data_IF_643427893208
#
_entry.id   IF_643427893208
#
_cell.length_a   1.000
_cell.length_b   1.000
_cell.length_c   1.000
_cell.angle_alpha   90.00
_cell.angle_beta   90.00
_cell.angle_gamma   90.00
#
_symmetry.space_group_name_H-M   'P 1'
#
loop_
_entity.id
_entity.type
_entity.pdbx_description
1 polymer ?
#
# COMPACT_ATOMS: atom_id res chain seq x y z
N UNK A 1 23.29 -24.87 -9.73
CA UNK A 1 23.04 -24.26 -8.73
C UNK A 1 22.00 -23.25 -8.05
N UNK A 2 20.91 -22.77 -7.89
CA UNK A 2 20.92 -21.34 -7.69
C UNK A 2 20.82 -20.80 -6.31
N UNK A 3 21.10 -19.71 -6.00
CA UNK A 3 21.79 -19.14 -5.07
C UNK A 3 20.93 -18.57 -4.23
N UNK A 4 20.89 -18.30 -2.88
CA UNK A 4 19.50 -18.06 -2.34
C UNK A 4 20.34 -16.18 -1.97
N UNK A 5 19.13 -15.35 -1.49
CA UNK A 5 19.73 -14.30 -0.99
C UNK A 5 19.71 -14.35 0.47
N UNK A 6 20.95 -14.18 0.67
CA UNK A 6 21.00 -14.55 2.36
C UNK A 6 20.67 -13.50 3.18
N UNK A 7 20.86 -12.10 2.93
CA UNK A 7 19.89 -11.03 3.37
C UNK A 7 18.49 -11.28 4.10
N UNK A 8 17.67 -12.85 3.58
CA UNK A 8 16.66 -13.08 4.26
C UNK A 8 17.08 -13.75 5.66
N UNK A 9 18.44 -14.24 5.46
CA UNK A 9 18.84 -15.25 6.49
C UNK A 9 18.89 -14.16 7.97
N UNK A 10 19.24 -12.54 7.68
CA UNK A 10 19.13 -11.33 8.70
C UNK A 10 17.91 -11.35 8.84
N UNK A 11 16.86 -11.16 8.74
CA UNK A 11 15.57 -10.56 9.39
C UNK A 11 14.96 -11.49 10.11
N UNK A 12 14.83 -10.79 11.45
CA UNK A 12 14.55 -11.75 12.44
C UNK A 12 13.30 -12.01 12.89
N UNK A 13 12.95 -13.51 13.03
CA UNK A 13 11.40 -13.87 12.63
C UNK A 13 10.30 -13.53 12.84
N UNK A 14 9.28 -13.61 11.87
CA UNK A 14 8.15 -13.48 11.75
C UNK A 14 7.78 -11.24 11.81
N UNK A 15 7.08 -11.20 10.22
CA UNK A 15 6.34 -9.92 9.73
C UNK A 15 5.84 -9.94 11.57
N UNK A 16 6.05 -8.59 11.99
CA UNK A 16 4.79 -8.27 13.27
C UNK A 16 3.47 -8.98 13.39
N UNK A 17 2.88 -8.87 11.88
CA UNK A 17 0.96 -8.45 11.85
C UNK A 17 1.03 -9.95 11.56
N UNK A 18 1.51 -10.89 10.31
CA UNK A 18 1.23 -12.57 10.45
C UNK A 18 1.45 -12.78 12.11
N UNK A 19 2.45 -12.74 12.63
CA UNK A 19 2.26 -13.48 13.87
C UNK A 19 1.17 -13.06 14.68
N UNK A 20 1.08 -12.01 14.78
CA UNK A 20 -0.24 -11.31 15.58
C UNK A 20 -1.58 -12.06 14.93
N UNK A 21 -1.71 -12.66 13.80
CA UNK A 21 -2.77 -13.10 12.82
C UNK A 21 -2.60 -14.40 13.60
N UNK A 22 -1.40 -15.49 13.29
CA UNK A 22 -1.48 -16.77 14.12
C UNK A 22 -1.74 -16.81 15.25
N UNK A 23 -1.34 -16.19 16.79
CA UNK A 23 -1.29 -16.23 17.58
C UNK A 23 -3.19 -15.76 17.87
N UNK A 24 -3.61 -14.88 17.17
CA UNK A 24 -5.17 -14.46 17.42
C UNK A 24 -6.34 -15.63 16.81
N UNK A 25 -5.24 -16.38 15.52
CA UNK A 25 -6.37 -17.58 15.30
C UNK A 25 -6.06 -18.48 16.14
N UNK A 26 -4.33 -18.62 17.02
CA UNK A 26 -4.85 -20.06 18.19
C UNK A 26 -5.87 -19.75 19.03
N UNK A 27 -5.52 -18.52 19.82
CA UNK A 27 -6.61 -18.22 20.73
C UNK A 27 -7.99 -18.35 20.32
N UNK A 28 -8.82 -18.26 19.04
CA UNK A 28 -10.07 -18.19 18.90
C UNK A 28 -10.13 -19.32 18.95
N UNK A 29 -9.06 -20.71 18.31
CA UNK A 29 -9.44 -22.17 18.30
C UNK A 29 -9.99 -22.60 19.70
N UNK A 30 -8.76 -22.06 20.47
CA UNK A 30 -8.31 -22.92 21.93
C UNK A 30 -9.92 -21.99 22.82
N UNK A 31 -10.32 -21.23 22.51
CA UNK A 31 -11.62 -20.29 23.22
C UNK A 31 -12.91 -20.17 22.57
N UNK A 32 -13.65 -20.42 21.58
CA UNK A 32 -14.40 -20.43 21.22
C UNK A 32 -15.64 -19.28 21.58
N UNK A 33 -15.97 -19.37 22.75
CA UNK A 33 -16.87 -18.42 23.27
C UNK A 33 -16.19 -17.08 23.41
N UNK A 34 -14.84 -16.77 24.06
CA UNK A 34 -14.43 -15.61 23.93
C UNK A 34 -14.09 -15.31 22.65
N UNK A 35 -13.59 -15.92 21.68
CA UNK A 35 -13.88 -15.29 20.51
C UNK A 35 -14.63 -14.92 19.90
N UNK A 36 -15.92 -14.94 20.13
CA UNK A 36 -17.74 -14.21 19.85
C UNK A 36 -17.19 -12.94 20.24
N UNK A 37 -16.59 -12.44 21.24
CA UNK A 37 -16.44 -11.30 22.00
C UNK A 37 -15.27 -10.47 22.02
N UNK A 38 -14.03 -10.80 21.08
CA UNK A 38 -12.89 -10.51 20.51
C UNK A 38 -13.11 -9.23 19.82
N UNK A 39 -12.67 -7.98 20.10
CA UNK A 39 -12.77 -6.87 19.60
C UNK A 39 -10.76 -6.99 18.66
N UNK A 40 -10.94 -6.76 17.66
CA UNK A 40 -9.80 -6.42 16.82
C UNK A 40 -9.58 -5.03 17.11
N UNK A 41 -8.27 -4.60 17.43
CA UNK A 41 -7.93 -3.37 17.95
C UNK A 41 -6.55 -3.17 17.23
N UNK A 42 -5.96 -4.13 16.65
CA UNK A 42 -4.70 -4.35 15.99
C UNK A 42 -4.35 -3.68 14.70
N UNK A 43 -4.20 -4.60 13.67
CA UNK A 43 -3.81 -3.96 12.20
C UNK A 43 -5.28 -3.42 11.73
N UNK A 44 -6.36 -4.13 11.89
CA UNK A 44 -7.68 -3.97 12.26
C UNK A 44 -8.00 -3.86 10.82
N UNK A 45 -9.60 -4.14 10.12
CA UNK A 45 -9.56 -4.05 8.71
C UNK A 45 -10.95 -2.96 9.20
N UNK A 46 -11.03 -1.80 7.70
CA UNK A 46 -11.54 -0.89 8.23
C UNK A 46 -13.07 -1.48 8.07
N UNK A 47 -14.33 -1.12 8.74
CA UNK A 47 -15.64 -1.40 9.10
C UNK A 47 -16.29 -0.42 7.88
N UNK A 48 -16.16 0.54 7.40
CA UNK A 48 -16.94 1.51 6.70
C UNK A 48 -16.61 1.14 5.32
N UNK A 49 -18.10 1.33 4.56
CA UNK A 49 -18.25 1.01 3.17
C UNK A 49 -17.23 2.35 2.23
N UNK A 50 -16.98 1.81 1.18
CA UNK A 50 -16.14 2.58 -0.21
C UNK A 50 -17.26 3.89 -0.02
N UNK A 51 -16.84 5.29 -0.16
CA UNK A 51 -17.75 6.35 -0.62
C UNK A 51 -18.91 6.08 -1.34
N UNK A 52 -19.57 6.63 -2.26
CA UNK A 52 -20.70 6.35 -2.83
C UNK A 52 -19.87 7.01 -4.21
N UNK A 53 -19.17 8.34 -4.21
CA UNK A 53 -18.81 9.03 -5.11
C UNK A 53 -17.66 7.96 -6.02
N UNK A 54 -16.93 7.66 -4.87
CA UNK A 54 -15.75 6.23 -5.53
C UNK A 54 -16.37 4.93 -5.93
N UNK A 55 -17.50 4.50 -5.50
CA UNK A 55 -18.22 3.35 -6.21
C UNK A 55 -18.75 4.19 -7.59
N UNK A 56 -18.94 4.77 -7.85
CA UNK A 56 -19.74 5.56 -8.88
C UNK A 56 -18.55 5.67 -10.03
N UNK A 57 -17.51 5.92 -9.68
CA UNK A 57 -16.23 6.26 -10.38
C UNK A 57 -15.78 4.89 -11.03
N UNK A 58 -15.31 3.91 -9.93
CA UNK A 58 -15.35 2.65 -10.53
C UNK A 58 -16.30 1.89 -11.28
N UNK A 59 -17.61 1.98 -10.82
CA UNK A 59 -18.67 1.43 -11.48
C UNK A 59 -18.43 2.23 -13.70
N UNK A 60 -18.35 3.27 -13.52
CA UNK A 60 -18.00 4.10 -14.96
C UNK A 60 -16.92 3.72 -15.26
N UNK A 61 -15.58 3.67 -14.76
CA UNK A 61 -14.52 2.89 -15.64
C UNK A 61 -14.39 1.85 -15.78
N UNK A 62 -15.41 0.99 -15.36
CA UNK A 62 -15.57 -0.61 -15.76
C UNK A 62 -16.43 -0.71 -16.99
N UNK A 63 -17.64 0.29 -16.81
CA UNK A 63 -18.27 0.51 -17.79
C UNK A 63 -17.42 0.92 -19.50
N UNK A 64 -16.51 1.94 -19.13
CA UNK A 64 -15.70 2.59 -20.26
C UNK A 64 -14.77 1.65 -20.79
N UNK A 65 -14.42 0.67 -19.96
CA UNK A 65 -13.55 -0.62 -20.28
C UNK A 65 -14.36 -1.41 -20.93
N UNK A 66 -15.50 -1.84 -20.73
CA UNK A 66 -16.41 -2.59 -21.44
C UNK A 66 -16.98 -2.51 -23.08
N UNK A 67 -16.37 -1.26 -23.55
CA UNK A 67 -17.14 -0.74 -24.73
C UNK A 67 -15.46 -0.16 -25.88
N UNK A 68 -15.66 -1.08 -26.73
CA UNK A 68 -14.39 -1.39 -27.71
C UNK A 68 -14.35 0.75 -28.36
N UNK A 69 -14.82 1.60 -28.23
CA UNK A 69 -14.57 2.69 -28.59
C UNK A 69 -13.62 4.20 -27.77
N UNK A 70 -14.31 2.89 -26.43
CA UNK A 70 -13.34 3.96 -25.74
C UNK A 70 -12.31 2.86 -24.64
N UNK A 71 -12.16 1.65 -25.06
CA UNK A 71 -11.18 0.71 -24.34
C UNK A 71 -10.26 1.06 -24.30
N UNK A 72 -9.32 0.99 -22.78
CA UNK A 72 -8.04 1.76 -22.96
C UNK A 72 -6.63 0.22 -22.49
N UNK A 73 -5.88 0.06 -23.19
CA UNK A 73 -4.54 -0.61 -22.75
C UNK A 73 -4.14 -0.30 -21.94
N UNK A 74 -2.60 -0.84 -22.18
CA UNK A 74 -1.59 0.10 -20.71
C UNK A 74 -1.55 1.21 -20.80
N UNK A 75 -2.18 2.05 -19.55
CA UNK A 75 -1.80 3.47 -19.02
C UNK A 75 -0.32 3.75 -19.23
N UNK A 76 0.34 5.04 -18.89
CA UNK A 76 1.50 5.56 -18.19
C UNK A 76 1.71 4.76 -17.13
N UNK A 77 2.72 4.35 -17.05
CA UNK A 77 3.54 3.97 -16.05
C UNK A 77 3.61 4.71 -14.88
N UNK A 78 4.00 6.24 -15.00
CA UNK A 78 4.04 7.19 -13.96
C UNK A 78 2.41 7.28 -13.86
N UNK A 79 1.14 7.17 -13.91
CA UNK A 79 0.04 7.31 -13.45
C UNK A 79 -1.00 8.22 -14.60
N UNK A 80 -2.34 8.75 -14.94
CA UNK A 80 -2.61 8.77 -15.46
C UNK A 80 -2.93 10.50 -15.02
N UNK A 81 -2.56 11.12 -16.56
CA UNK A 81 -2.63 12.86 -15.83
C UNK A 81 -3.41 13.72 -15.42
N UNK A 82 -4.68 12.85 -15.50
CA UNK A 82 -6.01 13.56 -14.42
C UNK A 82 -5.52 13.51 -13.49
N UNK A 83 -5.01 12.38 -12.77
CA UNK A 83 -4.70 11.88 -11.26
C UNK A 83 -3.63 12.67 -10.98
N UNK A 84 -2.68 12.21 -11.54
CA UNK A 84 -1.51 13.31 -11.54
C UNK A 84 -1.42 14.87 -11.18
N UNK A 85 -2.63 15.50 -11.86
CA UNK A 85 -2.47 17.27 -11.78
C UNK A 85 -3.67 17.47 -10.95
N UNK A 86 -4.60 16.20 -10.37
CA UNK A 86 -5.33 16.18 -9.89
C UNK A 86 -4.84 16.24 -8.06
N UNK A 87 -3.50 15.50 -7.90
CA UNK A 87 -2.95 15.50 -6.77
C UNK A 87 -1.87 16.36 -6.68
N UNK A 88 -1.39 16.44 -7.25
CA UNK A 88 -0.22 18.22 -7.69
C UNK A 88 -1.31 19.28 -7.33
N UNK A 89 -2.22 19.66 -7.91
CA UNK A 89 -3.27 20.71 -7.32
C UNK A 89 -3.88 20.69 -6.19
N UNK A 90 -4.22 19.53 -5.55
CA UNK A 90 -5.26 19.49 -4.10
C UNK A 90 -4.21 19.26 -3.11
N UNK A 91 -3.68 18.45 -3.06
CA UNK A 91 -2.69 18.13 -1.97
C UNK A 91 -1.25 19.08 -2.11
N UNK A 92 -1.31 19.56 -2.99
CA UNK A 92 0.15 20.58 -3.17
C UNK A 92 0.30 22.00 -3.06
N UNK A 93 -0.15 22.18 -4.52
CA UNK A 93 -0.37 23.86 -5.06
C UNK A 93 -1.75 24.55 -4.56
N UNK A 94 -2.53 24.01 -3.80
CA UNK A 94 -3.60 24.65 -3.11
C UNK A 94 -3.11 25.06 -1.88
N UNK A 95 -2.17 23.95 -1.15
CA UNK A 95 -1.29 24.67 0.08
C UNK A 95 -0.13 25.13 -0.04
N UNK A 96 0.24 25.47 -1.50
CA UNK A 96 1.72 26.70 -1.60
C UNK A 96 2.48 26.02 -1.58
N UNK A 97 2.53 24.77 -1.83
CA UNK A 97 3.59 23.50 -2.12
C UNK A 97 4.30 23.70 -3.96
N UNK A 98 5.15 24.11 -4.45
CA UNK A 98 5.38 24.37 -5.74
C UNK A 98 5.53 22.62 -6.66
N UNK A 99 4.50 21.76 -6.48
CA UNK A 99 4.58 20.64 -6.48
C UNK A 99 4.37 20.57 -8.04
N UNK A 100 4.95 19.96 -9.59
CA UNK A 100 5.01 20.03 -10.44
C UNK A 100 4.25 18.25 -10.84
N UNK A 101 3.35 17.92 -12.05
CA UNK A 101 2.50 17.10 -12.60
C UNK A 101 3.47 15.51 -12.52
N UNK A 102 4.49 16.29 -13.15
CA UNK A 102 5.86 14.86 -13.60
C UNK A 102 6.55 14.78 -11.88
N UNK A 103 6.33 15.23 -10.86
CA UNK A 103 6.48 15.27 -9.99
C UNK A 103 6.24 13.95 -9.03
N UNK A 104 5.05 13.15 -9.50
CA UNK A 104 4.03 12.59 -8.99
C UNK A 104 3.92 11.14 -9.64
N UNK A 105 3.98 10.41 -8.63
CA UNK A 105 4.26 8.73 -9.47
C UNK A 105 2.87 8.53 -8.85
N UNK A 106 1.93 7.45 -9.72
CA UNK A 106 0.71 7.11 -8.91
C UNK A 106 1.46 5.28 -8.89
N UNK A 107 1.37 4.55 -7.76
CA UNK A 107 1.79 3.43 -7.40
C UNK A 107 -0.03 2.44 -7.00
N UNK A 108 0.49 1.23 -6.75
CA UNK A 108 -0.34 0.49 -6.08
C UNK A 108 -0.65 0.44 -4.35
N UNK A 109 0.20 1.28 -4.23
CA UNK A 109 0.02 1.36 -2.42
C UNK A 109 1.59 1.95 -1.46
N UNK A 110 1.73 2.59 -0.78
CA UNK A 110 2.75 3.06 -0.13
C UNK A 110 4.01 2.05 0.50
N UNK A 111 2.97 0.73 0.82
CA UNK A 111 3.63 -0.27 1.44
C UNK A 111 4.47 -0.71 0.12
N UNK A 112 4.29 -1.19 -0.95
CA UNK A 112 5.10 -1.33 -2.35
C UNK A 112 6.10 0.02 -2.54
N UNK A 113 6.22 1.38 -2.71
CA UNK A 113 6.88 1.89 -2.67
C UNK A 113 8.11 2.30 -1.69
N UNK A 114 7.59 1.59 -0.74
CA UNK A 114 8.78 2.07 0.41
C UNK A 114 9.85 0.83 0.27
N UNK A 115 9.09 0.18 -0.78
CA UNK A 115 10.54 -1.59 -0.74
C UNK A 115 10.77 -0.91 -2.04
N UNK A 116 10.28 -0.50 -3.15
CA UNK A 116 10.65 -0.21 -4.16
C UNK A 116 11.95 0.94 -4.08
N UNK A 117 12.00 1.82 -3.69
CA UNK A 117 12.90 2.92 -3.56
C UNK A 117 13.83 2.21 -3.08
N UNK A 118 14.42 1.76 -2.53
CA UNK A 118 15.63 0.71 -2.39
C UNK A 118 16.25 0.08 -3.77
N UNK A 119 15.61 -0.15 -4.48
CA UNK A 119 16.09 -0.47 -5.87
C UNK A 119 16.73 0.24 -6.31
N UNK A 120 16.47 1.70 -6.17
CA UNK A 120 17.04 2.83 -6.82
C UNK A 120 18.35 3.44 -5.90
N UNK A 121 18.17 3.20 -5.01
CA UNK A 121 19.39 3.45 -3.85
C UNK A 121 20.21 2.86 -3.98
N UNK A 122 20.38 1.73 -3.71
CA UNK A 122 21.06 0.34 -3.60
C UNK A 122 21.79 -0.25 -2.56
N UNK A 123 22.65 -1.36 -2.01
CA UNK A 123 23.07 -1.74 -0.71
C UNK A 123 24.00 -1.25 -0.16
N UNK A 124 25.01 -0.24 -0.58
CA UNK A 124 26.22 0.46 -0.13
C UNK A 124 25.60 1.83 0.71
N UNK A 125 24.47 2.32 1.06
CA UNK A 125 24.26 2.97 2.30
C UNK A 125 23.65 2.71 3.19
N UNK A 126 23.90 3.78 4.33
CA UNK A 126 23.63 3.84 5.79
C UNK A 126 22.12 4.66 5.55
N UNK A 127 21.18 3.98 5.99
CA UNK A 127 20.24 4.48 6.54
C UNK A 127 20.07 4.93 8.07
N UNK A 128 19.35 6.13 8.12
CA UNK A 128 18.40 6.44 9.34
C UNK A 128 16.92 6.34 9.88
N UNK A 129 16.44 5.33 10.87
CA UNK A 129 14.87 5.42 10.24
C UNK A 129 14.92 5.83 12.20
N UNK A 130 13.39 6.56 12.27
CA UNK A 130 12.80 6.92 13.91
C UNK A 130 12.92 5.50 14.75
N UNK A 131 12.66 5.86 16.22
CA UNK A 131 12.69 4.23 16.83
C UNK A 131 11.44 5.43 17.62
N UNK A 132 9.89 4.62 17.57
CA UNK A 132 9.33 3.62 16.98
C UNK A 132 9.39 4.09 15.14
N UNK A 133 9.39 3.27 14.80
CA UNK A 133 9.06 3.24 13.45
C UNK A 133 7.71 2.12 12.52
N UNK A 134 6.86 2.14 11.62
CA UNK A 134 6.83 1.11 10.85
C UNK A 134 7.62 0.33 10.75
N UNK A 135 6.96 -1.17 10.28
CA UNK A 135 8.09 -2.28 10.35
C UNK A 135 8.51 -2.45 9.33
N UNK A 136 7.89 -1.83 7.78
CA UNK A 136 8.31 -1.69 6.58
C UNK A 136 9.46 -1.34 6.25
N UNK A 137 10.08 -0.16 6.76
CA UNK A 137 11.46 0.63 6.44
C UNK A 137 12.25 -0.28 7.27
N UNK A 138 12.20 -1.21 7.97
CA UNK A 138 13.16 -2.09 8.33
C UNK A 138 13.25 -3.49 8.55
#
# INVERSE_FOLDING_TARGET
MAYLNENYLKLQTGYLFPEIARRVGEFCREHPEAAKKLIRCGIGDVTEPLPQAAIEAIKRAADELGKRETFRGYGPEQGYEFLRSTIAQKDFRDRKLGIADDEIFVSDGSKCDCGFILDILGDQNEFAVPDPVYPVYV
#
